data_IF_037652932065
#
_entry.id   IF_037652932065
#
_cell.length_a   1.000
_cell.length_b   1.000
_cell.length_c   1.000
_cell.angle_alpha   90.00
_cell.angle_beta   90.00
_cell.angle_gamma   90.00
#
_symmetry.space_group_name_H-M   'P 1'
#
loop_
_entity.id
_entity.type
_entity.pdbx_description
1 polymer ?
#
# COMPACT_ATOMS: atom_id res chain seq x y z
N UNK A 1 -18.72 -20.82 -46.92
CA UNK A 1 -18.42 -19.12 -45.74
C UNK A 1 -17.91 -19.90 -44.33
N UNK A 2 -17.39 -21.40 -43.92
CA UNK A 2 -16.65 -21.61 -43.38
C UNK A 2 -15.36 -21.65 -43.36
N UNK A 3 -14.96 -21.61 -44.47
CA UNK A 3 -13.39 -21.41 -45.06
C UNK A 3 -12.69 -19.88 -44.58
N UNK A 4 -13.62 -18.97 -44.64
CA UNK A 4 -13.18 -17.77 -43.89
C UNK A 4 -13.42 -17.76 -42.92
N UNK A 5 -14.56 -17.93 -42.22
CA UNK A 5 -14.35 -18.48 -40.26
C UNK A 5 -13.04 -19.24 -39.79
N UNK A 6 -13.21 -20.03 -40.73
CA UNK A 6 -11.55 -20.71 -40.33
C UNK A 6 -10.26 -20.17 -39.94
N UNK A 7 -10.20 -19.19 -41.30
CA UNK A 7 -9.33 -18.62 -41.18
C UNK A 7 -9.04 -17.31 -40.29
N UNK A 8 -10.16 -17.08 -40.17
CA UNK A 8 -10.30 -15.86 -38.95
C UNK A 8 -9.93 -16.24 -37.41
N UNK A 9 -10.76 -17.31 -37.47
CA UNK A 9 -10.17 -18.09 -35.78
C UNK A 9 -8.66 -18.50 -35.56
N UNK A 10 -8.40 -19.13 -36.47
CA UNK A 10 -6.75 -19.20 -36.95
C UNK A 10 -5.50 -18.21 -36.65
N UNK A 11 -6.13 -17.13 -37.40
CA UNK A 11 -5.85 -15.64 -37.52
C UNK A 11 -5.79 -15.13 -35.83
N UNK A 12 -6.84 -15.54 -35.06
CA UNK A 12 -6.96 -15.03 -33.78
C UNK A 12 -6.27 -15.94 -32.65
N UNK A 13 -5.77 -17.05 -32.96
CA UNK A 13 -5.06 -17.96 -32.19
C UNK A 13 -3.40 -17.61 -32.39
N UNK A 14 -3.02 -17.44 -33.64
CA UNK A 14 -1.74 -17.05 -33.82
C UNK A 14 -1.73 -15.46 -32.91
N UNK A 15 -2.58 -14.34 -32.94
CA UNK A 15 -2.57 -13.42 -32.73
C UNK A 15 -2.56 -13.67 -31.06
N UNK A 16 -3.21 -14.29 -30.40
CA UNK A 16 -3.44 -14.59 -29.10
C UNK A 16 -2.12 -15.06 -28.29
N UNK A 17 -1.22 -16.37 -29.47
CA UNK A 17 -0.04 -17.27 -29.05
C UNK A 17 1.37 -16.11 -29.31
N UNK A 18 0.91 -15.13 -30.16
CA UNK A 18 2.24 -14.04 -30.40
C UNK A 18 2.02 -13.29 -29.53
N UNK A 19 0.81 -12.71 -28.82
CA UNK A 19 1.01 -11.96 -27.74
C UNK A 19 1.36 -12.31 -26.59
N UNK A 20 1.28 -13.72 -26.12
CA UNK A 20 1.59 -14.39 -25.56
C UNK A 20 3.05 -14.59 -25.21
N UNK A 21 3.93 -15.09 -26.23
CA UNK A 21 5.25 -15.08 -26.06
C UNK A 21 5.73 -13.70 -26.22
N UNK A 22 5.03 -12.05 -26.82
CA UNK A 22 5.77 -11.28 -26.67
C UNK A 22 5.85 -10.67 -24.64
N UNK A 23 4.44 -10.94 -24.30
CA UNK A 23 4.45 -10.40 -22.95
C UNK A 23 5.26 -11.94 -22.08
N UNK A 24 5.15 -12.56 -22.27
CA UNK A 24 6.28 -13.37 -21.82
C UNK A 24 7.79 -12.83 -21.90
N UNK A 25 8.22 -12.57 -22.79
CA UNK A 25 9.58 -12.28 -23.63
C UNK A 25 9.54 -10.80 -22.91
N UNK A 26 8.70 -9.65 -22.81
CA UNK A 26 9.11 -8.45 -22.86
C UNK A 26 8.16 -7.93 -21.39
N UNK A 27 7.76 -8.75 -20.85
CA UNK A 27 6.77 -8.34 -19.06
C UNK A 27 7.56 -7.27 -18.75
N UNK A 28 8.59 -7.38 -18.12
CA UNK A 28 9.13 -6.35 -17.50
C UNK A 28 9.21 -4.86 -18.08
N UNK A 29 9.61 -5.04 -19.68
CA UNK A 29 9.82 -3.73 -20.49
C UNK A 29 8.34 -3.11 -20.59
N UNK A 30 7.36 -4.22 -20.76
CA UNK A 30 6.14 -3.74 -20.74
C UNK A 30 5.46 -2.86 -20.05
N UNK A 31 5.61 -4.01 -18.44
CA UNK A 31 5.42 -2.85 -17.32
C UNK A 31 6.00 -1.53 -16.99
N UNK A 32 7.20 -1.65 -17.21
CA UNK A 32 7.55 -0.40 -17.07
C UNK A 32 7.24 1.03 -17.92
N UNK A 33 7.29 0.76 -19.51
CA UNK A 33 6.80 1.26 -20.00
C UNK A 33 4.89 1.89 -19.76
N UNK A 34 4.31 0.99 -18.92
CA UNK A 34 2.82 1.45 -18.50
C UNK A 34 2.82 2.41 -17.57
N UNK A 35 3.96 1.98 -16.47
CA UNK A 35 4.02 2.13 -15.38
C UNK A 35 5.02 3.11 -14.52
N UNK A 36 6.73 3.20 -15.08
CA UNK A 36 7.41 4.56 -14.85
C UNK A 36 6.77 5.66 -15.34
N UNK A 37 6.79 6.89 -14.51
CA UNK A 37 6.38 8.20 -14.83
C UNK A 37 7.48 8.63 -15.78
N UNK A 38 7.19 9.42 -16.82
CA UNK A 38 7.60 9.66 -17.45
C UNK A 38 7.84 11.44 -17.62
N UNK A 39 7.12 12.28 -16.24
CA UNK A 39 7.00 13.53 -15.67
C UNK A 39 8.58 13.56 -15.04
N UNK A 40 9.10 14.58 -14.85
CA UNK A 40 10.12 15.23 -14.57
C UNK A 40 9.56 15.32 -13.11
N UNK A 41 10.47 14.86 -11.79
CA UNK A 41 10.79 14.69 -10.54
C UNK A 41 10.68 15.83 -10.02
N UNK A 42 9.26 16.35 -9.26
CA UNK A 42 9.11 17.46 -8.51
C UNK A 42 9.58 17.45 -7.20
N UNK A 43 10.37 17.64 -6.37
CA UNK A 43 11.00 18.01 -5.26
C UNK A 43 10.02 17.63 -4.38
N UNK A 44 10.01 16.82 -3.28
CA UNK A 44 8.85 16.84 -2.29
C UNK A 44 9.16 16.93 -1.03
N UNK A 45 8.84 18.09 -0.99
CA UNK A 45 9.11 18.76 0.73
C UNK A 45 8.73 18.04 1.55
N UNK A 46 10.13 17.47 2.79
CA UNK A 46 9.64 17.40 4.07
C UNK A 46 7.96 17.91 4.48
N UNK A 47 7.73 16.84 5.15
CA UNK A 47 5.91 17.22 6.06
C UNK A 47 6.84 17.88 7.27
N UNK A 48 6.49 19.14 7.92
CA UNK A 48 6.50 19.71 9.22
C UNK A 48 6.44 18.33 10.30
N UNK A 49 7.61 18.55 11.88
CA UNK A 49 7.73 17.45 12.59
C UNK A 49 6.37 17.37 13.26
N UNK A 50 5.53 17.85 13.05
CA UNK A 50 4.19 17.65 14.07
C UNK A 50 3.05 17.45 13.07
N UNK A 51 3.13 17.11 11.50
CA UNK A 51 2.23 16.74 10.23
C UNK A 51 1.24 15.45 10.96
N UNK A 52 1.62 14.39 11.75
CA UNK A 52 1.40 13.35 11.37
C UNK A 52 0.41 13.46 13.09
N UNK A 53 0.64 14.52 13.75
CA UNK A 53 -0.82 15.06 14.71
C UNK A 53 -2.09 15.07 13.82
N UNK A 54 -2.12 15.46 12.67
CA UNK A 54 -3.37 15.31 11.93
C UNK A 54 -4.35 14.20 11.38
N UNK A 55 -5.12 13.77 11.96
CA UNK A 55 -6.03 12.49 11.92
C UNK A 55 -5.80 12.70 10.36
N UNK A 56 -6.06 13.45 9.26
CA UNK A 56 -6.40 13.30 8.11
C UNK A 56 -5.24 12.40 7.61
N UNK A 57 -3.87 12.55 8.04
CA UNK A 57 -2.66 11.74 7.51
C UNK A 57 -3.00 10.40 8.28
N UNK A 58 -3.84 9.70 8.81
CA UNK A 58 -4.24 8.31 9.34
C UNK A 58 -5.02 7.73 8.21
N UNK A 59 -4.67 6.14 8.32
CA UNK A 59 -5.90 5.36 7.21
C UNK A 59 -6.50 4.55 8.37
N UNK A 60 -5.73 4.18 10.14
CA UNK A 60 -5.97 3.97 10.95
C UNK A 60 -5.31 4.62 11.82
N UNK A 61 -5.83 4.55 13.42
CA UNK A 61 -5.15 5.05 14.40
C UNK A 61 -6.35 5.24 15.81
N UNK A 62 -6.21 5.25 16.42
CA UNK A 62 -7.22 5.20 17.54
C UNK A 62 -8.03 6.36 17.55
N UNK A 63 -9.16 6.45 17.50
CA UNK A 63 -9.95 7.27 17.60
C UNK A 63 -10.68 7.70 16.15
N UNK A 64 -9.81 6.79 15.39
CA UNK A 64 -10.70 7.42 13.89
C UNK A 64 -11.82 6.97 13.56
N UNK A 65 -12.88 6.48 14.36
CA UNK A 65 -14.00 6.03 14.08
C UNK A 65 -14.11 4.43 13.83
N UNK A 66 -15.64 4.83 13.42
CA UNK A 66 -15.94 3.19 12.90
C UNK A 66 -15.69 3.16 11.40
N UNK A 67 -15.43 3.69 10.80
CA UNK A 67 -14.80 3.23 9.22
C UNK A 67 -13.29 3.36 8.95
N UNK A 68 -12.42 2.75 9.93
CA UNK A 68 -11.13 2.16 10.08
C UNK A 68 -11.20 0.75 9.11
N UNK A 69 -10.54 0.74 8.05
CA UNK A 69 -10.00 -0.09 7.39
C UNK A 69 -9.24 -1.16 8.01
N UNK A 70 -8.30 -0.82 8.55
CA UNK A 70 -7.47 -1.86 9.33
C UNK A 70 -8.48 -2.48 10.44
N UNK A 71 -9.75 -2.27 10.84
CA UNK A 71 -10.59 -3.13 11.43
C UNK A 71 -11.47 -3.69 11.08
N UNK A 72 -11.78 -3.73 9.29
CA UNK A 72 -12.33 -4.45 8.76
C UNK A 72 -12.69 -5.71 9.33
N UNK A 73 -14.03 -6.52 8.94
CA UNK A 73 -14.04 -8.11 9.21
C UNK A 73 -14.88 -8.55 8.37
N UNK A 74 -15.39 -9.27 7.24
CA UNK A 74 -16.26 -9.97 6.63
C UNK A 74 -17.48 -9.79 7.74
N UNK A 75 -18.59 -9.77 6.86
CA UNK A 75 -20.09 -9.67 7.76
C UNK A 75 -20.32 -11.36 8.05
N UNK A 76 -19.81 -11.98 7.53
CA UNK A 76 -20.30 -13.18 8.58
C UNK A 76 -19.54 -13.50 9.79
N UNK A 77 -17.95 -12.47 9.56
CA UNK A 77 -17.52 -12.79 11.15
C UNK A 77 -18.47 -12.33 12.35
N UNK A 78 -19.53 -12.41 12.29
CA UNK A 78 -20.28 -12.51 13.68
C UNK A 78 -21.00 -13.56 13.70
N UNK A 79 -21.32 -14.31 12.46
CA UNK A 79 -21.39 -16.17 12.65
C UNK A 79 -20.43 -16.73 13.10
N UNK A 80 -19.69 -16.64 14.07
CA UNK A 80 -18.42 -17.29 14.39
C UNK A 80 -18.49 -18.37 14.52
N UNK A 81 -19.39 -19.13 14.15
CA UNK A 81 -20.41 -20.60 14.40
C UNK A 81 -19.51 -21.57 13.91
N UNK A 82 -18.34 -21.38 12.91
CA UNK A 82 -17.39 -22.02 11.95
C UNK A 82 -16.40 -21.42 11.95
N UNK A 83 -15.86 -20.60 12.61
CA UNK A 83 -14.26 -20.39 13.05
C UNK A 83 -13.82 -20.84 14.05
N UNK A 84 -12.27 -21.24 14.56
CA UNK A 84 -12.00 -21.77 15.82
C UNK A 84 -11.92 -20.72 16.84
N UNK A 85 -12.55 -20.76 17.85
CA UNK A 85 -12.53 -19.55 18.96
C UNK A 85 -11.06 -19.45 19.04
N UNK A 86 -10.85 -18.36 18.99
CA UNK A 86 -8.94 -18.18 19.35
C UNK A 86 -8.82 -18.35 20.45
N UNK A 87 -8.11 -19.75 21.37
CA UNK A 87 -7.79 -19.95 22.49
C UNK A 87 -7.61 -18.60 23.60
N UNK A 88 -8.34 -18.13 24.15
CA UNK A 88 -8.29 -16.68 26.00
C UNK A 88 -6.67 -17.09 26.21
N UNK A 89 -5.53 -16.42 25.72
CA UNK A 89 -5.33 -15.99 26.90
C UNK A 89 -5.43 -14.75 26.92
N UNK A 90 -5.69 -13.94 28.14
CA UNK A 90 -5.22 -12.19 28.57
C UNK A 90 -4.57 -12.02 27.67
N UNK A 91 -4.50 -11.63 26.41
CA UNK A 91 -3.67 -11.01 25.58
C UNK A 91 -2.83 -9.78 26.21
N UNK A 92 -2.19 -9.53 26.49
CA UNK A 92 -1.09 -8.81 26.67
C UNK A 92 -1.14 -7.66 25.54
N UNK A 93 -1.97 -6.38 25.87
CA UNK A 93 -2.28 -5.16 25.37
C UNK A 93 -0.75 -4.94 24.02
N UNK A 94 -1.19 -4.90 23.11
CA UNK A 94 0.24 -4.37 22.30
C UNK A 94 -0.41 -3.60 20.90
N UNK A 95 0.41 -2.99 20.46
CA UNK A 95 -0.02 -1.71 19.51
C UNK A 95 0.99 -2.18 17.90
N UNK A 96 0.18 -2.17 16.70
CA UNK A 96 0.91 -2.68 15.52
C UNK A 96 0.94 -0.96 14.44
N UNK A 97 2.02 -0.77 14.09
CA UNK A 97 2.59 0.11 13.48
C UNK A 97 2.69 -0.55 11.73
N UNK A 98 1.69 -0.52 11.43
CA UNK A 98 1.48 -1.08 9.82
C UNK A 98 1.77 -0.33 9.00
N UNK A 99 2.46 -0.84 7.98
CA UNK A 99 2.63 0.41 6.74
C UNK A 99 2.48 -0.64 5.52
N UNK A 100 1.32 0.00 4.41
CA UNK A 100 0.75 -0.48 3.94
C UNK A 100 1.39 -0.64 2.49
N UNK A 101 1.11 -1.73 1.41
CA UNK A 101 2.37 -0.94 -0.11
C UNK A 101 1.78 -0.45 -0.86
N UNK A 102 2.33 -0.22 -1.98
CA UNK A 102 2.53 0.62 -2.78
C UNK A 102 0.88 0.59 -3.44
N UNK A 103 -0.12 1.55 -3.31
CA UNK A 103 -1.20 1.72 -3.38
C UNK A 103 -1.65 2.99 -4.89
N UNK A 104 -0.04 3.83 -4.72
CA UNK A 104 -0.42 4.90 -6.21
C UNK A 104 0.17 4.05 -7.47
N UNK A 105 -0.33 4.15 -8.49
CA UNK A 105 -0.37 3.43 -9.21
C UNK A 105 -0.19 4.35 -10.67
N UNK A 106 -1.06 5.55 -10.71
CA UNK A 106 -0.10 6.10 -11.25
C UNK A 106 1.08 6.78 -11.43
N UNK A 107 1.19 7.47 -13.01
CA UNK A 107 2.56 7.30 -13.38
C UNK A 107 2.53 8.79 -13.87
N UNK A 108 1.72 9.49 -13.23
CA UNK A 108 2.00 11.26 -13.57
C UNK A 108 2.58 11.94 -12.64
N UNK A 109 3.06 11.56 -11.17
CA UNK A 109 4.24 12.33 -10.87
C UNK A 109 4.88 10.70 -10.12
N UNK A 110 6.00 11.04 -9.51
CA UNK A 110 6.86 9.91 -8.73
C UNK A 110 6.18 9.65 -7.45
N UNK A 111 5.91 10.70 -6.82
CA UNK A 111 5.13 10.43 -5.42
C UNK A 111 3.40 11.04 -5.50
N UNK A 112 2.86 10.24 -4.64
CA UNK A 112 1.57 10.18 -4.93
C UNK A 112 1.34 11.64 -4.00
N UNK A 113 0.21 12.54 -4.46
CA UNK A 113 -0.26 13.66 -4.02
C UNK A 113 -1.06 13.26 -2.45
N UNK A 114 -1.12 14.19 -1.30
CA UNK A 114 -1.60 14.18 -0.06
C UNK A 114 -2.73 15.58 -0.28
N UNK A 115 -2.71 16.75 -1.36
CA UNK A 115 -3.09 18.12 -1.37
C UNK A 115 -4.54 17.50 -2.20
N UNK A 116 -5.56 17.80 -1.76
CA UNK A 116 -7.04 18.14 -2.28
C UNK A 116 -7.67 16.59 -2.39
N UNK A 117 -7.46 15.86 -1.02
CA UNK A 117 -7.50 14.95 -0.85
C UNK A 117 -6.53 13.42 -1.51
N UNK A 118 -5.62 13.54 -2.30
CA UNK A 118 -4.99 13.11 -2.78
C UNK A 118 -5.30 12.68 -4.08
N UNK A 119 -4.91 11.10 -3.96
CA UNK A 119 -5.30 10.73 -5.74
C UNK A 119 -6.45 9.68 -5.38
N UNK A 120 -8.00 9.87 -5.96
CA UNK A 120 -8.59 9.03 -5.53
C UNK A 120 -8.44 7.24 -5.41
N UNK A 121 -7.05 6.77 -6.79
CA UNK A 121 -7.34 5.44 -7.06
C UNK A 121 -6.51 5.08 -6.35
N UNK A 122 -4.92 5.36 -5.82
CA UNK A 122 -4.51 5.41 -4.47
C UNK A 122 -5.50 5.56 -3.17
N UNK A 123 -6.13 6.14 -2.65
CA UNK A 123 -6.72 6.13 -1.61
C UNK A 123 -7.42 4.82 -1.60
N UNK A 124 -8.62 4.35 -2.59
CA UNK A 124 -9.25 3.06 -2.70
C UNK A 124 -8.19 2.38 -2.51
N UNK A 125 -7.07 2.09 -3.22
CA UNK A 125 -6.15 0.83 -3.44
C UNK A 125 -5.97 1.20 -2.06
N UNK A 126 -5.42 1.48 -1.29
CA UNK A 126 -4.79 1.51 -0.02
C UNK A 126 -5.64 1.13 1.03
N UNK A 127 -7.03 1.56 1.00
CA UNK A 127 -8.12 1.05 1.97
C UNK A 127 -8.06 -0.38 1.92
N UNK A 128 -8.06 -0.86 0.64
CA UNK A 128 -8.31 -2.35 0.23
C UNK A 128 -7.17 -2.94 0.72
N UNK A 129 -6.05 -2.39 0.68
CA UNK A 129 -4.74 -3.49 0.76
C UNK A 129 -4.74 -3.41 2.56
N UNK A 130 -5.43 -2.13 3.35
CA UNK A 130 -5.96 -2.45 4.70
C UNK A 130 -6.21 -3.61 5.31
N UNK A 131 -7.88 -3.03 4.49
CA UNK A 131 -8.98 -4.61 5.04
C UNK A 131 -8.49 -5.80 4.49
N UNK A 132 -7.26 -6.00 3.57
CA UNK A 132 -6.64 -7.54 3.70
C UNK A 132 -5.44 -7.91 4.41
N UNK A 133 -4.62 -7.00 4.36
CA UNK A 133 -3.41 -6.82 5.32
C UNK A 133 -3.30 -6.68 6.34
N UNK A 134 -3.72 -5.45 7.15
CA UNK A 134 -3.97 -4.76 8.44
C UNK A 134 -4.85 -5.68 9.21
N UNK A 135 -5.95 -6.15 8.56
CA UNK A 135 -7.20 -6.66 9.75
C UNK A 135 -6.70 -7.82 10.12
N UNK A 136 -5.34 -8.52 9.96
CA UNK A 136 -4.82 -10.12 10.49
C UNK A 136 -4.67 -9.29 11.99
N UNK A 137 -4.21 -8.25 12.28
CA UNK A 137 -4.09 -7.59 13.75
C UNK A 137 -4.91 -7.31 14.47
N UNK A 138 -6.21 -7.37 14.23
CA UNK A 138 -7.30 -6.99 14.84
C UNK A 138 -7.64 -7.02 16.27
N UNK A 139 -6.35 -8.05 16.46
CA UNK A 139 -6.38 -8.36 18.13
C UNK A 139 -5.30 -7.31 19.17
N UNK A 140 -5.02 -6.70 18.28
CA UNK A 140 -4.14 -5.23 18.60
C UNK A 140 -4.82 -4.31 19.74
N UNK A 141 -4.49 -3.67 20.58
CA UNK A 141 -5.18 -2.54 21.23
C UNK A 141 -5.27 -1.60 19.99
N UNK A 142 -4.46 -1.24 19.50
CA UNK A 142 -4.06 -0.06 18.65
C UNK A 142 -3.61 -0.78 17.29
N UNK A 143 -4.05 -0.06 16.24
CA UNK A 143 -3.56 -0.50 14.41
C UNK A 143 -3.22 1.03 14.53
N UNK A 144 -2.30 1.63 13.83
CA UNK A 144 -1.88 2.50 13.07
C UNK A 144 -0.98 2.18 12.02
N UNK A 145 -2.04 2.94 11.41
CA UNK A 145 -1.42 2.85 9.52
C UNK A 145 -1.55 3.91 9.05
N UNK A 146 -0.23 4.66 8.42
CA UNK A 146 -0.35 6.16 8.26
C UNK A 146 -0.52 6.18 6.64
N UNK A 147 -1.11 7.52 6.07
CA UNK A 147 -0.95 7.83 5.02
C UNK A 147 0.01 8.62 4.59
N UNK A 148 0.63 8.35 3.35
CA UNK A 148 1.91 9.06 3.11
C UNK A 148 2.32 9.21 2.03
N UNK A 149 3.04 10.29 1.12
CA UNK A 149 3.16 10.69 -0.08
C UNK A 149 4.14 8.97 -0.93
N UNK A 150 3.52 8.21 -1.23
CA UNK A 150 3.91 6.70 -1.51
C UNK A 150 4.70 7.03 -2.87
N UNK A 151 6.04 6.69 -3.29
CA UNK A 151 6.59 6.58 -4.32
C UNK A 151 5.26 5.23 -5.12
N UNK A 152 5.43 5.95 -6.96
CA UNK A 152 4.55 5.22 -7.23
C UNK A 152 5.40 3.54 -7.74
N UNK A 153 4.19 2.93 -8.29
CA UNK A 153 4.53 1.61 -8.50
C UNK A 153 5.95 1.80 -9.57
N UNK A 154 6.07 2.67 -10.44
CA UNK A 154 7.05 2.68 -11.36
C UNK A 154 8.48 3.18 -11.22
N UNK A 155 8.62 3.57 -9.61
CA UNK A 155 9.57 3.54 -8.95
C UNK A 155 10.33 2.52 -8.74
N UNK A 156 9.69 1.46 -8.62
CA UNK A 156 9.95 -0.19 -8.42
C UNK A 156 10.76 -0.78 -9.74
N UNK A 157 10.30 -0.23 -10.64
CA UNK A 157 10.54 -0.92 -12.03
C UNK A 157 11.34 0.05 -12.80
N UNK A 158 12.35 0.22 -12.29
CA UNK A 158 13.19 1.62 -12.95
C UNK A 158 14.50 1.46 -12.22
N UNK A 159 15.84 1.80 -12.50
CA UNK A 159 17.34 2.71 -12.09
C UNK A 159 17.17 3.76 -12.28
N UNK A 160 16.06 5.02 -11.96
CA UNK A 160 16.64 5.67 -12.99
C UNK A 160 17.12 7.01 -11.46
N UNK A 161 17.49 7.72 -11.13
CA UNK A 161 17.56 8.28 -9.59
C UNK A 161 16.50 9.38 -9.19
N UNK A 162 15.51 9.44 -9.94
CA UNK A 162 14.25 10.02 -9.51
C UNK A 162 13.28 8.93 -8.80
N UNK A 163 13.38 7.46 -9.05
CA UNK A 163 13.25 6.58 -8.09
C UNK A 163 13.53 6.29 -6.82
N UNK A 164 14.35 6.67 -6.57
CA UNK A 164 15.26 6.62 -4.96
C UNK A 164 14.70 7.97 -4.51
N UNK A 165 14.68 9.12 -5.43
CA UNK A 165 14.41 10.43 -4.80
C UNK A 165 12.63 10.09 -4.09
N UNK A 166 12.26 8.91 -4.83
CA UNK A 166 10.50 9.09 -4.72
C UNK A 166 10.60 8.01 -3.46
N UNK A 167 11.30 6.70 -3.39
CA UNK A 167 11.03 6.52 -2.74
C UNK A 167 11.71 7.05 -0.95
N UNK A 168 12.45 7.69 -0.97
CA UNK A 168 13.14 8.54 0.18
C UNK A 168 12.30 9.54 1.27
N UNK A 169 11.44 10.19 0.05
CA UNK A 169 10.58 11.31 0.34
C UNK A 169 9.91 10.52 0.77
N UNK A 170 9.19 9.16 0.37
CA UNK A 170 8.04 8.12 0.75
C UNK A 170 7.84 7.83 2.52
N UNK A 171 9.88 7.27 2.86
CA UNK A 171 10.47 7.04 3.95
C UNK A 171 10.67 7.78 4.61
N UNK A 172 10.36 9.33 4.29
CA UNK A 172 10.48 10.94 5.36
C UNK A 172 8.92 10.87 6.06
N UNK A 173 7.95 10.62 4.64
CA UNK A 173 6.78 10.60 5.76
C UNK A 173 6.65 9.45 6.82
N UNK A 174 7.25 8.60 6.36
CA UNK A 174 6.76 7.05 7.45
C UNK A 174 7.56 6.95 8.76
N UNK A 175 9.17 7.98 8.40
CA UNK A 175 9.63 7.95 9.66
C UNK A 175 9.16 9.08 10.80
N UNK A 176 8.12 10.09 10.03
CA UNK A 176 7.58 11.61 10.92
C UNK A 176 6.14 10.45 11.35
N UNK A 177 5.87 9.67 10.93
CA UNK A 177 4.73 8.75 11.41
C UNK A 177 4.48 7.98 12.38
N UNK A 178 5.98 7.52 12.59
CA UNK A 178 6.56 6.22 13.09
C UNK A 178 7.14 7.18 14.27
N UNK A 179 7.75 8.80 14.36
CA UNK A 179 7.80 9.28 15.66
C UNK A 179 6.62 9.44 16.51
N UNK A 180 5.25 10.04 15.20
CA UNK A 180 4.37 10.25 16.72
C UNK A 180 3.77 9.07 16.93
N UNK A 181 3.51 7.93 16.18
CA UNK A 181 3.31 6.53 17.16
C UNK A 181 4.01 6.41 17.89
N UNK A 182 5.15 6.41 17.98
CA UNK A 182 6.02 6.10 19.42
C UNK A 182 5.69 6.78 20.53
N UNK A 183 5.88 8.43 20.27
CA UNK A 183 5.22 9.98 21.35
C UNK A 183 3.82 8.94 21.67
N UNK A 184 2.68 9.07 21.16
CA UNK A 184 1.74 8.07 21.24
C UNK A 184 1.15 7.13 22.22
N UNK A 185 2.01 6.00 22.10
CA UNK A 185 1.87 4.76 22.81
C UNK A 185 2.90 4.77 23.51
N UNK A 186 2.02 3.97 24.37
CA UNK A 186 2.28 4.01 26.18
C UNK A 186 3.96 3.32 26.15
N UNK A 187 4.67 3.61 26.98
CA UNK A 187 6.20 3.42 27.41
C UNK A 187 6.50 1.48 26.77
N UNK A 188 5.42 0.75 27.80
CA UNK A 188 5.71 -0.37 28.31
C UNK A 188 4.66 -1.03 27.13
N UNK A 189 3.93 -0.46 26.58
CA UNK A 189 3.85 -1.27 25.62
C UNK A 189 4.04 -2.30 24.22
N UNK A 190 4.02 -3.47 24.30
CA UNK A 190 4.84 -3.96 23.10
C UNK A 190 4.20 -3.85 21.81
N UNK A 191 5.30 -3.22 20.85
CA UNK A 191 5.00 -2.82 19.27
C UNK A 191 5.43 -4.04 19.02
N UNK A 192 4.19 -4.15 17.25
CA UNK A 192 4.76 -4.86 16.31
C UNK A 192 4.55 -4.27 15.05
N UNK A 193 5.80 -4.03 13.95
CA UNK A 193 6.18 -3.46 12.92
C UNK A 193 5.23 -4.38 12.13
N UNK A 194 4.65 -3.95 11.02
CA UNK A 194 4.29 -4.77 9.97
C UNK A 194 4.04 -4.45 8.37
N UNK A 195 4.73 -4.87 7.43
CA UNK A 195 4.59 -3.68 6.55
C UNK A 195 4.69 -4.80 5.06
N UNK A 196 4.29 -4.69 3.83
CA UNK A 196 4.69 -5.10 2.50
C UNK A 196 4.68 -4.18 1.75
N UNK A 197 5.74 -5.08 0.51
CA UNK A 197 6.17 -4.62 -0.38
C UNK A 197 6.92 -2.88 -0.34
N UNK A 198 7.11 -1.76 -0.58
CA UNK A 198 7.47 -0.35 -0.52
C UNK A 198 7.38 0.03 1.44
N UNK A 199 5.75 -0.56 1.82
CA UNK A 199 6.11 -0.31 3.31
C UNK A 199 6.80 -1.56 4.33
N UNK A 200 7.28 -2.28 3.69
CA UNK A 200 8.62 -3.14 4.53
C UNK A 200 10.01 -2.97 4.14
N UNK A 201 9.97 -2.15 2.29
CA UNK A 201 11.25 -1.04 2.22
C UNK A 201 11.62 -0.45 3.82
N UNK A 202 10.48 0.38 4.02
CA UNK A 202 10.77 1.60 4.75
C UNK A 202 10.69 0.95 6.13
N UNK A 203 9.82 -0.04 7.13
CA UNK A 203 10.13 -0.50 7.95
C UNK A 203 11.67 -1.23 8.43
N UNK A 204 12.11 -1.70 7.77
CA UNK A 204 13.33 -2.01 7.60
C UNK A 204 14.71 -0.84 7.65
N UNK A 205 14.38 0.17 7.25
CA UNK A 205 14.83 1.64 7.62
C UNK A 205 14.66 2.07 8.51
N UNK A 206 13.81 1.58 9.86
CA UNK A 206 13.34 2.47 10.52
C UNK A 206 14.54 1.45 11.80
N UNK A 207 14.74 0.27 11.55
CA UNK A 207 15.49 -0.96 12.90
C UNK A 207 16.76 -0.65 12.32
#
# INVERSE_FOLDING_TARGET
MVRKFLYFIAFCIVLVISAGIVLSLFADKLTAIALVPSAEFAPVAPLEANAYEDPALWYSRPGIGVNDPARWQPAYASDRGLLPSPAEPKATPFAVFFVHPTSYLNRSSWNAPLDNGGDADAERIARIYLRGMASPFNAASEIWAPRYRQATMGAFLTDAPEAGQAIEAAYADVLEAYRYFLSSVAPDTPIVLAGHSQGALHLKRLL
#
